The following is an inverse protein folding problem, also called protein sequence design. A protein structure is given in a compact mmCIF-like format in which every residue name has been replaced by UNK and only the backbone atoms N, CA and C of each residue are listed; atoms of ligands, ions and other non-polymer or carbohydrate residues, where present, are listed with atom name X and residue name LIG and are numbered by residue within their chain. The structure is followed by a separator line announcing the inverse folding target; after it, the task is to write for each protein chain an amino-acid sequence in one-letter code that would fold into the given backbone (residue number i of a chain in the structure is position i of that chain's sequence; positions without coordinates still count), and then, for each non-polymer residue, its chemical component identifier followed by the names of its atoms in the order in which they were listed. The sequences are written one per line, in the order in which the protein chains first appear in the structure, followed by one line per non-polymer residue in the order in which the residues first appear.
data_IF_147897310778
#
_entry.id   IF_147897310778
#
_cell.length_a   1.000
_cell.length_b   1.000
_cell.length_c   1.000
_cell.angle_alpha   90.00
_cell.angle_beta   90.00
_cell.angle_gamma   90.00
#
_symmetry.space_group_name_H-M   'P 1'
#
loop_
_entity.id
_entity.type
_entity.pdbx_description
1 polymer ?
#
# COMPACT_ATOMS: atom_id res chain seq x y z
N UNK A 1 -11.22 6.01 3.87
CA UNK A 1 -9.36 5.04 4.99
C UNK A 1 -9.57 6.19 5.93
N UNK A 2 -8.29 6.45 6.52
CA UNK A 2 -8.00 7.74 7.46
C UNK A 2 -6.75 8.09 6.62
N UNK A 3 -6.74 9.33 6.03
CA UNK A 3 -5.11 9.38 5.87
C UNK A 3 -4.48 10.08 7.59
N UNK A 4 -2.67 9.24 7.27
CA UNK A 4 -2.00 8.91 8.71
C UNK A 4 -0.98 9.96 8.32
N UNK A 5 -0.58 10.53 7.21
CA UNK A 5 0.80 11.27 6.57
C UNK A 5 0.23 12.34 6.20
N UNK A 6 0.99 13.83 6.38
CA UNK A 6 0.97 15.15 5.65
C UNK A 6 1.23 15.03 4.08
N UNK A 7 1.76 14.18 3.85
CA UNK A 7 1.79 14.58 2.06
C UNK A 7 0.44 13.75 1.54
N UNK A 8 -0.64 14.71 0.85
CA UNK A 8 -1.61 14.10 -0.15
C UNK A 8 -1.04 14.44 -1.42
N UNK A 9 -0.60 13.51 -2.45
CA UNK A 9 -0.40 13.11 -3.58
C UNK A 9 -1.86 14.01 -4.64
N UNK A 10 -1.63 14.62 -5.72
CA UNK A 10 -2.28 15.25 -6.80
C UNK A 10 -2.48 14.10 -7.50
N UNK A 11 -1.12 12.99 -7.89
CA UNK A 11 -1.36 12.07 -8.58
C UNK A 11 -2.72 11.23 -9.24
N UNK A 12 -2.97 10.88 -10.71
CA UNK A 12 -4.35 10.39 -11.03
C UNK A 12 -3.92 8.45 -10.42
N UNK A 13 -4.61 7.80 -10.12
CA UNK A 13 -4.58 6.45 -9.70
C UNK A 13 -5.35 5.70 -10.95
N UNK A 14 -5.20 4.70 -11.51
CA UNK A 14 -5.94 3.75 -12.25
C UNK A 14 -6.00 1.99 -12.31
N UNK A 15 -6.72 1.86 -10.84
CA UNK A 15 -6.95 0.61 -10.05
C UNK A 15 -6.26 0.71 -9.00
N UNK A 16 -6.11 -0.34 -8.31
CA UNK A 16 -5.27 -0.95 -7.11
C UNK A 16 -4.70 -2.55 -7.00
N UNK A 17 -3.57 -2.95 -6.16
CA UNK A 17 -3.15 -3.86 -5.90
C UNK A 17 -3.36 -4.79 -4.40
N UNK A 18 -3.88 -5.36 -4.33
CA UNK A 18 -4.37 -5.82 -2.89
C UNK A 18 -3.15 -7.02 -3.01
N UNK A 19 -2.04 -7.25 -1.73
CA UNK A 19 -0.93 -7.91 -1.36
C UNK A 19 -1.06 -8.25 0.20
N UNK A 20 -1.00 -9.39 -0.03
CA UNK A 20 -0.90 -10.09 1.78
C UNK A 20 0.86 -9.80 1.79
N UNK A 21 0.99 -8.82 2.83
CA UNK A 21 2.28 -8.92 3.15
C UNK A 21 3.21 -9.74 3.55
N UNK A 22 2.25 -10.61 4.72
CA UNK A 22 3.05 -12.17 5.08
C UNK A 22 3.55 -12.98 3.78
N UNK A 23 2.61 -12.90 2.69
CA UNK A 23 2.83 -14.20 1.55
C UNK A 23 3.85 -13.61 1.05
N UNK A 24 3.47 -12.44 0.74
CA UNK A 24 4.36 -11.65 -0.85
C UNK A 24 5.68 -11.81 0.01
N UNK A 25 6.15 -11.95 1.11
CA UNK A 25 8.00 -11.98 1.47
C UNK A 25 8.26 -13.32 1.99
N UNK A 26 7.19 -14.55 2.12
CA UNK A 26 7.64 -15.57 2.07
C UNK A 26 7.76 -16.64 0.86
N UNK A 27 6.33 -15.92 -0.03
CA UNK A 27 6.61 -16.91 -1.33
C UNK A 27 7.30 -16.22 -2.54
N UNK A 28 7.91 -15.27 -2.11
CA UNK A 28 8.21 -14.35 -3.54
C UNK A 28 10.23 -14.85 -3.55
N UNK A 29 10.46 -15.11 -4.53
CA UNK A 29 11.98 -15.12 -4.77
C UNK A 29 12.40 -13.23 -4.77
N UNK A 30 13.69 -12.90 -4.66
CA UNK A 30 13.58 -10.89 -5.03
C UNK A 30 13.72 -11.00 -6.47
N UNK A 31 13.63 -12.19 -7.78
CA UNK A 31 12.76 -11.58 -8.71
C UNK A 31 11.43 -11.04 -9.23
N UNK A 32 10.82 -12.23 -8.18
CA UNK A 32 9.27 -12.19 -8.59
C UNK A 32 9.06 -10.97 -7.59
N UNK A 33 9.49 -10.65 -6.86
CA UNK A 33 9.17 -9.38 -5.83
C UNK A 33 9.65 -8.24 -6.42
N UNK A 34 10.41 -7.94 -7.73
CA UNK A 34 10.56 -6.95 -8.52
C UNK A 34 9.58 -6.84 -9.47
N UNK A 35 9.38 -8.27 -9.83
CA UNK A 35 8.37 -7.75 -11.10
C UNK A 35 7.01 -7.80 -10.65
N UNK A 36 6.51 -7.89 -9.03
CA UNK A 36 5.65 -7.75 -8.45
C UNK A 36 5.44 -5.89 -8.44
N UNK A 37 6.58 -5.44 -7.93
CA UNK A 37 6.56 -3.73 -8.66
C UNK A 37 6.28 -2.75 -9.45
N UNK A 38 6.74 -3.54 -10.37
CA UNK A 38 6.03 -3.16 -11.55
C UNK A 38 4.89 -3.18 -12.04
N UNK A 39 3.68 -3.91 -11.27
CA UNK A 39 2.63 -3.74 -11.43
C UNK A 39 1.61 -2.65 -10.54
N UNK A 40 2.96 -1.87 -9.76
CA UNK A 40 1.79 -0.74 -9.06
C UNK A 40 2.28 0.05 -9.40
N UNK A 41 2.52 0.41 -10.46
CA UNK A 41 2.90 1.86 -11.71
C UNK A 41 1.31 2.20 -11.68
N UNK A 42 1.27 3.38 -10.90
CA UNK A 42 0.00 4.68 -11.31
C UNK A 42 -1.36 3.62 -10.40
N UNK A 43 -1.19 2.91 -9.32
CA UNK A 43 -2.16 2.31 -8.53
C UNK A 43 -1.71 2.83 -7.46
N UNK A 44 -3.16 2.36 -6.78
CA UNK A 44 -3.04 2.25 -4.90
C UNK A 44 -2.74 0.78 -4.93
N UNK A 45 -1.55 1.24 -4.10
CA UNK A 45 -1.02 -0.34 -3.53
C UNK A 45 -1.79 -0.87 -1.61
N UNK A 46 -2.33 -2.20 -1.75
CA UNK A 46 -2.91 -2.11 -0.75
C UNK A 46 -1.98 -3.54 0.50
N UNK A 47 -1.92 -2.86 1.67
CA UNK A 47 -0.96 -4.17 2.33
C UNK A 47 -1.82 -4.67 3.27
N UNK A 48 -2.63 -6.25 3.63
CA UNK A 48 -3.00 -6.80 4.32
C UNK A 48 -1.89 -7.53 5.14
N UNK A 49 -2.71 -7.89 6.10
CA UNK A 49 -1.75 -8.85 7.80
C UNK A 49 -0.75 -8.03 7.63
N UNK A 50 -0.49 -6.64 7.55
CA UNK A 50 0.34 -5.57 8.28
C UNK A 50 0.51 -5.38 9.65
N UNK A 51 1.37 -5.35 10.38
CA UNK A 51 1.56 -5.09 11.68
C UNK A 51 2.12 -4.04 11.93
N UNK A 52 2.88 -2.77 11.59
CA UNK A 52 3.46 -2.02 11.37
C UNK A 52 3.74 -0.89 10.73
N UNK A 53 3.36 -1.60 9.31
CA UNK A 53 3.86 -0.78 7.74
C UNK A 53 5.28 -0.57 7.61
N UNK A 54 6.04 -1.35 8.58
CA UNK A 54 7.69 -0.93 8.60
C UNK A 54 8.37 -1.76 7.61
N UNK A 55 8.32 -2.66 7.30
CA UNK A 55 8.45 -4.06 6.52
C UNK A 55 7.97 -3.50 4.74
N UNK A 56 6.47 -3.69 4.07
CA UNK A 56 6.05 -2.73 3.38
C UNK A 56 7.00 -1.51 2.99
N UNK A 57 6.70 -0.29 3.66
CA UNK A 57 7.64 0.88 3.63
C UNK A 57 9.15 0.70 3.33
N UNK A 58 10.24 0.13 3.69
CA UNK A 58 11.34 -0.45 3.21
C UNK A 58 11.28 -1.18 1.89
N UNK A 59 10.67 -1.82 2.00
CA UNK A 59 10.56 -2.82 0.47
C UNK A 59 9.94 -1.72 -0.78
N UNK A 60 8.78 -0.62 -0.42
CA UNK A 60 8.91 0.42 -1.09
C UNK A 60 9.92 1.29 -1.27
N UNK A 61 10.63 1.78 -0.36
CA UNK A 61 11.77 2.55 -0.57
C UNK A 61 12.75 2.18 -1.30
N UNK A 62 13.20 0.82 -1.63
CA UNK A 62 14.33 -0.24 -1.91
C UNK A 62 13.60 -0.47 -3.79
N UNK A 63 12.32 -0.37 -4.32
CA UNK A 63 11.55 -0.58 -5.23
C UNK A 63 12.19 1.06 -6.25
N UNK A 64 12.50 0.24 -7.79
CA UNK A 64 12.63 1.35 -8.65
C UNK A 64 11.05 2.57 -8.72
N UNK A 65 10.06 1.68 -8.49
CA UNK A 65 8.74 2.40 -8.89
C UNK A 65 8.34 2.38 -7.79
N UNK A 66 7.77 3.79 -7.39
CA UNK A 66 6.64 4.45 -5.61
C UNK A 66 5.19 4.54 -6.55
N UNK A 67 4.54 3.59 -5.66
CA UNK A 67 2.94 4.11 -5.70
C UNK A 67 2.89 5.12 -5.35
N UNK A 68 2.07 6.19 -6.11
CA UNK A 68 1.23 7.33 -5.48
C UNK A 68 0.58 7.10 -3.93
N UNK A 69 -0.18 6.19 -3.70
CA UNK A 69 -1.26 5.92 -3.14
C UNK A 69 -0.55 4.04 -2.14
N UNK A 70 -0.36 4.01 -0.60
CA UNK A 70 -0.53 3.16 0.10
C UNK A 70 -1.31 3.15 1.27
N UNK A 71 -1.98 1.53 0.96
CA UNK A 71 -3.20 2.02 2.36
C UNK A 71 -2.92 0.50 3.02
N UNK A 72 -2.60 0.39 4.30
CA UNK A 72 -2.37 -0.63 5.33
C UNK A 72 -3.91 -0.80 5.92
N UNK A 73 -4.46 -1.84 5.40
CA UNK A 73 -5.15 -2.39 6.48
C UNK A 73 -5.27 -3.17 7.68
N UNK A 74 -6.13 -2.29 8.43
CA UNK A 74 -5.62 -2.64 9.94
C UNK A 74 -4.55 -2.78 10.61
N UNK A 75 -3.30 -2.00 10.50
CA UNK A 75 -2.04 -2.21 11.16
C UNK A 75 -2.17 -1.89 13.04
N UNK A 76 -1.66 -3.17 13.23
CA UNK A 76 -1.70 -3.18 14.96
C UNK A 76 -1.26 -1.49 15.22
N UNK A 77 0.00 -1.09 15.16
CA UNK A 77 0.26 -0.22 15.19
C UNK A 77 1.12 0.65 13.79
N UNK A 78 1.35 2.07 13.88
CA UNK A 78 2.26 2.45 12.98
C UNK A 78 3.60 2.62 13.23
N UNK A 79 4.59 2.26 12.55
CA UNK A 79 6.21 2.61 13.20
C UNK A 79 6.26 3.98 12.53
N UNK A 80 7.16 4.84 13.22
CA UNK A 80 7.56 6.16 13.20
C UNK A 80 8.57 6.20 11.68
N UNK A 81 9.15 5.32 11.13
CA UNK A 81 10.13 5.40 10.33
C UNK A 81 9.27 4.74 9.41
N UNK A 82 7.73 4.33 9.14
CA UNK A 82 7.22 3.73 7.86
C UNK A 82 6.32 5.61 7.51
N UNK A 83 6.35 6.24 8.33
CA UNK A 83 5.60 7.79 8.28
C UNK A 83 6.63 8.10 7.50
N UNK A 84 7.96 8.43 8.65
CA UNK A 84 9.34 9.05 7.99
C UNK A 84 9.24 8.63 6.63
N UNK A 85 8.98 7.40 5.92
CA UNK A 85 9.80 7.17 4.71
C UNK A 85 8.57 7.54 3.74
N UNK A 86 7.29 7.32 4.14
CA UNK A 86 6.40 7.57 3.24
C UNK A 86 6.32 9.56 3.11
N UNK A 87 6.96 10.35 3.69
CA UNK A 87 6.74 11.71 3.19
C UNK A 87 8.12 11.85 2.34
N UNK A 88 9.00 11.04 3.05
CA UNK A 88 10.58 10.84 2.02
C UNK A 88 10.21 10.83 0.77
N UNK A 89 9.13 9.85 0.67
CA UNK A 89 9.22 9.32 -0.78
C UNK A 89 7.63 9.96 -1.71
N UNK A 90 7.55 11.21 -1.00
CA UNK A 90 5.82 11.75 -1.50
C UNK A 90 5.34 10.44 -1.85
N UNK A 91 4.63 9.74 -0.93
CA UNK A 91 3.61 8.56 -1.18
C UNK A 91 2.30 8.56 0.32
N UNK A 92 1.54 8.99 -0.58
CA UNK A 92 -0.29 9.35 0.31
C UNK A 92 0.06 7.55 0.93
N UNK A 93 -0.22 8.09 2.39
CA UNK A 93 -0.72 6.25 3.53
C UNK A 93 -1.76 6.67 3.89
N UNK A 94 -2.37 5.29 4.08
CA UNK A 94 -3.81 5.62 4.62
C UNK A 94 -3.99 4.46 5.11
N UNK A 95 -4.89 4.35 6.14
CA UNK A 95 -5.52 3.37 7.08
C UNK A 95 -6.69 2.69 6.81
N UNK A 96 -6.84 1.63 6.32
CA UNK A 96 -8.41 0.73 6.09
C UNK A 96 -8.69 0.28 8.04
N UNK A 97 -9.79 1.02 7.62
CA UNK A 97 -10.94 0.37 9.16
C UNK A 97 -11.86 -0.80 9.02
N UNK A 98 -11.81 -1.50 7.47
CA UNK A 98 -12.51 -2.30 7.24
C UNK A 98 -12.16 -3.77 8.05
N UNK A 99 -13.25 -4.30 8.58
CA UNK A 99 -13.15 -5.74 8.75
C UNK A 99 -12.27 -6.67 8.73
N UNK A 100 -13.07 -6.86 7.71
CA UNK A 100 -12.52 -7.82 6.59
C UNK A 100 -12.08 -7.44 5.02
N UNK A 101 -10.80 -8.59 5.04
CA UNK A 101 -10.45 -8.25 3.33
C UNK A 101 -11.50 -8.08 2.07
N UNK A 102 -12.52 -8.37 2.45
CA UNK A 102 -13.11 -8.89 1.33
C UNK A 102 -14.40 -7.69 1.27
N UNK A 103 -14.15 -6.76 2.73
CA UNK A 103 -15.04 -5.65 2.32
C UNK A 103 -14.39 -4.55 1.88
N UNK A 104 -12.59 -4.83 2.45
CA UNK A 104 -11.92 -3.54 1.46
C UNK A 104 -11.90 -3.64 -0.31
N UNK A 105 -11.83 -4.80 -0.54
CA UNK A 105 -12.10 -5.16 -1.86
C UNK A 105 -13.35 -4.89 -2.43
N UNK A 106 -14.50 -4.85 -2.04
CA UNK A 106 -15.57 -4.53 -2.39
C UNK A 106 -15.66 -3.28 -2.53
N UNK A 107 -14.91 -2.71 -1.58
CA UNK A 107 -14.85 -0.81 -1.31
C UNK A 107 -13.82 -0.45 -2.70
N UNK A 108 -13.24 -0.58 -2.89
CA UNK A 108 -11.86 -0.46 -3.93
C UNK A 108 -13.06 -0.78 -5.28
N UNK A 109 -13.47 -1.91 -5.20
CA UNK A 109 -14.41 -1.92 -6.98
C UNK A 109 -15.70 -0.97 -6.81
N UNK A 110 -16.15 -0.47 -5.90
CA UNK A 110 -17.34 0.43 -6.43
C UNK A 110 -16.60 1.54 -7.28
N UNK A 111 -15.54 2.08 -6.26
CA UNK A 111 -14.91 3.32 -6.61
C UNK A 111 -14.19 3.27 -7.94
N UNK A 112 -14.15 1.92 -9.02
CA UNK A 112 -13.78 1.87 -10.32
C UNK A 112 -15.39 2.15 -11.19
N UNK A 113 -16.00 1.56 -10.77
CA UNK A 113 -17.73 1.78 -11.39
C UNK A 113 -17.86 2.88 -11.76
N UNK A 114 -17.71 4.39 -10.92
CA UNK A 114 -18.03 5.26 -10.35
C UNK A 114 -17.03 6.13 -11.21
N UNK A 115 -16.26 5.97 -11.81
CA UNK A 115 -15.28 6.84 -12.82
C UNK A 115 -16.02 6.38 -14.54
#
# INVERSE_FOLDING_TARGET
GVLINSYVTDKKVYGYLVTDSIKAIISLSGMEFYQALSLMVNKVVVFTKVSSGRSPMIALKVAPIKPPIVVFHRPVNLDPLALELSESENMTVIVSTKAHEEDLVKGLKSLLVET
#
